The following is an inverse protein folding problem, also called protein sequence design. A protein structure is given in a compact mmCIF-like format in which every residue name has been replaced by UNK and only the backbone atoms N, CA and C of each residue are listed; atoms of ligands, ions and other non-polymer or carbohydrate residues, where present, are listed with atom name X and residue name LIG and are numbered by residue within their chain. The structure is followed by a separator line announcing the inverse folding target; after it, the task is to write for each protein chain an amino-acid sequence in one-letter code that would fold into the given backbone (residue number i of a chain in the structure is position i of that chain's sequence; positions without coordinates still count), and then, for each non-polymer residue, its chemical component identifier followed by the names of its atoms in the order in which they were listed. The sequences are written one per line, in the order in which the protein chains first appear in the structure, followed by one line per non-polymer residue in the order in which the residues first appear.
data_IF_701945236800
#
_entry.id   IF_701945236800
#
_cell.length_a   1.000
_cell.length_b   1.000
_cell.length_c   1.000
_cell.angle_alpha   90.00
_cell.angle_beta   90.00
_cell.angle_gamma   90.00
#
_symmetry.space_group_name_H-M   'P 1'
#
loop_
_entity.id
_entity.type
_entity.pdbx_description
1 polymer ?
#
# COMPACT_ATOMS: atom_id res chain seq x y z
N UNK A 1 -6.88 42.12 27.99
CA UNK A 1 -6.27 42.11 27.02
C UNK A 1 -7.25 40.87 25.82
N UNK A 2 -7.15 41.92 24.47
CA UNK A 2 -8.23 41.58 23.38
C UNK A 2 -7.59 40.94 22.52
N UNK A 3 -7.76 39.30 22.64
CA UNK A 3 -7.72 38.77 21.78
C UNK A 3 -7.73 38.36 20.31
N UNK A 4 -6.74 38.49 19.35
CA UNK A 4 -7.14 38.99 17.71
C UNK A 4 -8.14 37.63 17.19
N UNK A 5 -8.87 37.96 16.58
CA UNK A 5 -9.94 37.23 15.51
C UNK A 5 -9.44 36.31 15.18
N UNK A 6 -7.73 36.27 14.76
CA UNK A 6 -6.94 35.09 13.91
C UNK A 6 -6.66 34.31 15.05
N UNK A 7 -6.33 34.78 16.09
CA UNK A 7 -5.87 33.63 17.43
C UNK A 7 -6.91 32.97 17.67
N UNK A 8 -8.41 33.74 17.84
CA UNK A 8 -9.81 33.04 18.38
C UNK A 8 -9.94 32.11 16.97
N UNK A 9 -10.13 31.94 15.95
CA UNK A 9 -10.32 31.40 14.80
C UNK A 9 -9.06 30.23 15.03
N UNK A 10 -7.61 30.07 15.25
CA UNK A 10 -7.24 29.33 15.64
C UNK A 10 -7.47 28.36 16.74
N UNK A 11 -7.48 28.95 17.85
CA UNK A 11 -7.83 28.21 19.11
C UNK A 11 -9.21 27.43 19.06
N UNK A 12 -10.10 27.62 17.88
CA UNK A 12 -11.65 27.03 17.83
C UNK A 12 -10.90 25.58 16.77
N UNK A 13 -10.21 26.00 15.77
CA UNK A 13 -9.60 25.16 15.25
C UNK A 13 -8.81 24.27 15.78
N UNK A 14 -8.08 24.54 16.89
CA UNK A 14 -7.58 23.90 17.71
C UNK A 14 -8.47 22.45 18.22
N UNK A 15 -9.50 23.29 18.76
CA UNK A 15 -10.78 22.66 19.62
C UNK A 15 -11.18 21.32 19.31
N UNK A 16 -11.74 22.00 18.35
CA UNK A 16 -12.14 20.94 17.40
C UNK A 16 -11.26 19.36 17.03
N UNK A 17 -10.04 19.76 16.55
CA UNK A 17 -9.18 18.79 16.83
C UNK A 17 -9.80 17.32 17.77
N UNK A 18 -9.83 17.78 18.85
CA UNK A 18 -9.94 16.74 19.98
C UNK A 18 -11.14 16.12 20.17
N UNK A 19 -12.15 16.56 19.06
CA UNK A 19 -13.68 16.17 19.28
C UNK A 19 -13.46 14.83 17.99
N UNK A 20 -12.54 14.88 17.35
CA UNK A 20 -12.33 13.98 15.69
C UNK A 20 -12.22 12.35 16.55
N UNK A 21 -12.49 11.61 16.69
CA UNK A 21 -12.66 9.93 16.83
C UNK A 21 -12.77 9.43 15.50
N UNK A 22 -11.54 9.74 14.94
CA UNK A 22 -11.73 8.43 13.83
C UNK A 22 -10.88 7.20 13.61
N UNK A 23 -11.82 6.51 13.42
CA UNK A 23 -11.85 5.24 13.45
C UNK A 23 -12.25 4.53 14.08
N UNK A 24 -12.61 2.83 13.78
CA UNK A 24 -13.56 2.08 14.11
C UNK A 24 -12.71 0.88 15.26
N UNK A 25 -13.06 1.35 16.50
CA UNK A 25 -12.28 0.43 17.44
C UNK A 25 -12.19 -0.99 17.56
N UNK A 26 -13.62 -1.74 17.12
CA UNK A 26 -13.76 -2.94 16.82
C UNK A 26 -13.21 -3.40 15.36
N UNK A 27 -12.75 -2.56 14.96
CA UNK A 27 -11.47 -2.82 13.26
C UNK A 27 -10.01 -2.68 14.20
N UNK A 28 -9.65 -2.35 15.35
CA UNK A 28 -8.46 -2.08 15.53
C UNK A 28 -7.67 -3.44 15.40
N UNK A 29 -6.83 -3.76 14.42
CA UNK A 29 -5.81 -4.50 14.11
C UNK A 29 -6.32 -6.09 13.18
N UNK A 30 -7.29 -5.31 12.63
CA UNK A 30 -8.04 -6.31 11.44
C UNK A 30 -6.91 -6.17 10.08
N UNK A 31 -6.23 -5.26 9.85
CA UNK A 31 -5.95 -5.00 8.67
C UNK A 31 -4.60 -5.76 8.73
N UNK A 32 -4.26 -6.54 7.64
CA UNK A 32 -3.21 -7.12 6.80
C UNK A 32 -2.26 -6.50 5.93
N UNK A 33 -1.97 -7.25 5.06
CA UNK A 33 -0.72 -6.53 3.73
C UNK A 33 -0.04 -5.03 4.80
N UNK A 34 0.16 -4.41 5.45
CA UNK A 34 0.29 -3.40 5.73
C UNK A 34 1.66 -2.94 5.40
N UNK A 35 2.42 -3.53 4.38
CA UNK A 35 3.52 -3.14 3.68
C UNK A 35 2.81 -2.06 2.23
N UNK A 36 1.63 -2.23 1.87
CA UNK A 36 1.13 -1.43 1.10
C UNK A 36 0.67 -0.27 1.43
N UNK A 37 1.01 0.30 3.09
CA UNK A 37 1.47 1.93 3.30
C UNK A 37 3.09 2.19 3.05
N UNK A 38 3.35 1.43 2.72
CA UNK A 38 5.21 1.58 2.49
C UNK A 38 4.90 2.35 1.36
N UNK A 39 5.65 3.57 1.24
CA UNK A 39 5.93 4.29 0.09
C UNK A 39 7.23 3.81 -0.64
N UNK A 40 7.23 3.38 -1.70
CA UNK A 40 8.71 2.95 -2.35
C UNK A 40 9.28 4.22 -3.11
N UNK A 41 9.23 5.45 -2.57
CA UNK A 41 9.64 6.30 -4.19
C UNK A 41 10.38 6.77 -3.08
N UNK A 42 11.41 7.41 -3.38
CA UNK A 42 12.39 7.90 -2.38
C UNK A 42 12.16 9.78 -2.38
N UNK A 43 11.86 10.32 -3.00
CA UNK A 43 11.08 11.37 -3.08
C UNK A 43 10.23 12.20 -2.79
N UNK A 44 8.98 11.09 -2.59
CA UNK A 44 7.91 11.32 -1.99
C UNK A 44 8.15 10.73 -0.50
N UNK A 45 8.88 9.42 -0.52
CA UNK A 45 8.87 9.12 0.94
C UNK A 45 9.76 9.88 2.14
N UNK A 46 11.03 10.55 1.54
CA UNK A 46 11.68 11.65 2.27
C UNK A 46 11.10 12.79 2.65
N UNK A 47 9.41 13.31 2.51
CA UNK A 47 8.81 14.26 3.02
C UNK A 47 7.83 13.08 3.64
N UNK A 48 8.37 12.03 4.10
CA UNK A 48 7.45 11.37 4.71
C UNK A 48 5.62 10.79 4.26
N UNK A 49 5.91 11.18 3.29
CA UNK A 49 4.20 10.78 2.03
C UNK A 49 3.70 12.19 2.92
N UNK A 50 3.84 12.75 2.93
CA UNK A 50 2.61 14.06 3.48
C UNK A 50 2.29 15.00 2.22
N UNK A 51 2.80 14.32 0.49
CA UNK A 51 2.45 15.28 -0.13
C UNK A 51 1.50 14.71 -0.95
N UNK A 52 0.34 14.60 -0.59
CA UNK A 52 -0.60 14.01 -1.19
C UNK A 52 -1.44 14.67 -2.72
N UNK A 53 -1.48 16.20 -1.90
CA UNK A 53 -1.89 17.50 -2.99
C UNK A 53 -0.68 17.92 -3.83
N UNK A 54 0.40 17.58 -3.19
CA UNK A 54 1.12 18.08 -4.58
C UNK A 54 1.96 17.07 -5.45
N UNK A 55 2.30 15.62 -4.66
CA UNK A 55 2.59 14.70 -5.88
C UNK A 55 2.59 14.47 -7.13
N UNK A 56 3.48 14.93 -8.04
CA UNK A 56 2.68 14.84 -9.34
C UNK A 56 3.45 13.43 -9.98
N UNK A 57 3.30 13.20 -11.41
CA UNK A 57 3.74 11.97 -12.21
C UNK A 57 3.93 10.66 -11.28
N UNK A 58 4.60 9.39 -12.04
CA UNK A 58 4.73 8.39 -11.59
C UNK A 58 4.11 8.04 -10.06
N UNK A 59 5.05 8.47 -9.17
CA UNK A 59 4.90 8.60 -7.53
C UNK A 59 3.58 8.69 -7.01
N UNK A 60 2.39 9.45 -7.88
CA UNK A 60 0.91 10.05 -7.72
C UNK A 60 0.29 8.10 -7.43
N UNK A 61 0.68 7.75 -7.61
CA UNK A 61 0.32 5.97 -8.04
C UNK A 61 -0.24 5.37 -6.29
N UNK A 62 1.10 5.85 -6.00
CA UNK A 62 1.23 5.39 -4.51
C UNK A 62 0.25 6.73 -3.47
N UNK A 63 0.48 7.82 -3.73
CA UNK A 63 -0.19 8.51 -2.90
C UNK A 63 -1.30 9.12 -3.28
N UNK A 64 -1.53 9.58 -4.33
CA UNK A 64 -3.02 10.43 -4.82
C UNK A 64 -2.91 10.31 -6.31
N UNK A 65 -3.91 9.49 -7.11
CA UNK A 65 -3.59 9.08 -8.09
C UNK A 65 -3.67 10.26 -9.11
N UNK A 66 -4.55 11.05 -8.94
CA UNK A 66 -4.87 12.23 -9.11
C UNK A 66 -3.75 12.94 -9.89
N UNK A 67 -2.71 12.65 -9.04
CA UNK A 67 -1.46 13.48 -9.26
C UNK A 67 -0.48 12.67 -10.63
N UNK A 68 -1.06 11.65 -11.29
CA UNK A 68 -0.70 10.80 -11.90
C UNK A 68 -0.85 11.96 -13.60
N UNK A 69 -1.69 12.64 -13.27
CA UNK A 69 -2.20 13.55 -14.80
C UNK A 69 -1.06 14.43 -14.89
N UNK A 70 -0.33 14.90 -13.87
CA UNK A 70 0.48 15.67 -14.17
C UNK A 70 2.27 15.19 -15.09
N UNK A 71 1.97 14.10 -14.75
CA UNK A 71 3.13 13.71 -15.25
C UNK A 71 3.48 13.82 -17.07
N UNK A 72 4.87 13.90 -17.30
CA UNK A 72 5.20 14.26 -18.64
C UNK A 72 5.12 13.46 -19.63
N UNK A 73 5.92 13.83 -20.81
CA UNK A 73 5.09 12.63 -22.15
C UNK A 73 4.94 11.25 -21.89
N UNK A 74 6.86 11.18 -20.88
CA UNK A 74 6.77 9.32 -20.72
C UNK A 74 7.73 9.94 -19.54
N UNK A 75 7.39 9.00 -18.29
CA UNK A 75 8.05 8.54 -17.01
C UNK A 75 8.35 7.11 -17.07
N UNK A 76 9.95 7.00 -16.36
CA UNK A 76 10.51 5.58 -15.86
C UNK A 76 11.03 6.04 -14.31
N UNK A 77 10.17 5.19 -13.92
CA UNK A 77 11.39 5.45 -12.23
C UNK A 77 11.40 3.76 -11.95
N UNK A 78 12.85 3.82 -10.90
CA UNK A 78 13.51 2.25 -10.47
C UNK A 78 13.46 2.81 -9.06
N UNK A 79 13.15 2.37 -7.99
CA UNK A 79 13.76 2.83 -6.62
C UNK A 79 14.46 1.44 -6.08
N UNK A 80 15.05 1.04 -4.98
CA UNK A 80 15.52 0.17 -4.06
C UNK A 80 15.84 0.93 -3.26
N UNK A 81 15.14 0.09 -2.20
CA UNK A 81 15.05 0.99 -0.46
C UNK A 81 15.62 -0.89 -0.01
N UNK A 82 16.97 -0.34 1.03
CA UNK A 82 17.19 -1.37 2.19
C UNK A 82 16.19 -0.89 3.27
N UNK A 83 14.99 -1.75 3.74
CA UNK A 83 14.06 -1.45 4.85
C UNK A 83 14.45 -1.97 5.93
N UNK A 84 14.72 -1.10 6.81
CA UNK A 84 15.22 -0.95 8.33
C UNK A 84 17.09 -1.27 8.17
N UNK A 85 17.44 -0.64 7.21
CA UNK A 85 19.26 -1.12 7.03
C UNK A 85 19.27 -1.97 6.39
N UNK A 86 21.02 -2.55 5.96
CA UNK A 86 21.65 -3.37 5.36
C UNK A 86 21.44 -4.75 6.41
N UNK A 87 21.19 -4.56 7.69
CA UNK A 87 21.52 -5.89 8.02
C UNK A 87 20.22 -6.71 8.52
N UNK A 88 18.92 -6.32 7.92
CA UNK A 88 17.65 -6.65 7.82
C UNK A 88 17.50 -7.79 6.53
N UNK A 89 18.42 -7.49 5.82
CA UNK A 89 17.60 -8.68 4.60
C UNK A 89 16.62 -7.98 3.76
N UNK A 90 16.00 -7.16 4.49
CA UNK A 90 14.74 -6.86 3.64
C UNK A 90 14.95 -6.11 2.56
N UNK A 91 14.62 -6.36 1.42
CA UNK A 91 14.54 -5.23 0.66
C UNK A 91 13.21 -4.83 -0.49
N UNK A 92 13.38 -3.84 -0.48
CA UNK A 92 11.66 -2.90 -1.71
C UNK A 92 12.33 -2.69 -2.92
N UNK A 93 12.03 -3.40 -4.00
CA UNK A 93 12.22 -2.86 -5.56
C UNK A 93 11.05 -2.14 -5.86
N UNK A 94 11.28 -1.30 -6.38
CA UNK A 94 9.80 -0.96 -6.77
C UNK A 94 10.31 -0.33 -8.78
N UNK A 95 9.86 -0.06 -9.66
CA UNK A 95 9.70 0.30 -11.24
C UNK A 95 8.24 0.99 -11.92
N UNK A 96 8.00 1.51 -12.10
CA UNK A 96 7.02 1.93 -12.91
C UNK A 96 7.18 2.99 -13.88
N UNK A 97 6.34 2.81 -14.92
CA UNK A 97 6.03 3.89 -16.10
C UNK A 97 4.78 4.60 -16.40
N UNK A 98 4.58 5.87 -16.46
CA UNK A 98 3.90 6.60 -16.99
C UNK A 98 3.71 7.25 -18.15
N UNK A 99 2.67 6.74 -19.17
CA UNK A 99 2.64 7.60 -20.72
C UNK A 99 1.78 8.43 -20.60
N UNK A 100 1.49 9.79 -21.18
CA UNK A 100 0.85 10.69 -21.30
C UNK A 100 -0.49 9.89 -22.68
N UNK A 101 -1.50 10.07 -22.62
CA UNK A 101 -2.19 9.16 -23.75
C UNK A 101 -3.50 10.36 -23.85
N UNK A 102 -3.63 10.71 -25.00
CA UNK A 102 -4.67 12.17 -25.53
C UNK A 102 -3.96 13.45 -24.97
N UNK A 103 -4.82 14.47 -24.99
CA UNK A 103 -4.26 15.78 -24.50
C UNK A 103 -4.51 15.67 -22.91
N UNK A 104 -5.20 15.45 -22.46
CA UNK A 104 -5.10 15.70 -20.67
C UNK A 104 -5.54 14.10 -19.46
N UNK A 105 -5.09 13.16 -20.82
CA UNK A 105 -5.40 11.71 -19.95
C UNK A 105 -3.85 11.08 -19.57
N UNK A 106 -3.56 10.62 -18.49
CA UNK A 106 -2.20 9.64 -18.10
C UNK A 106 -2.15 8.15 -18.00
N UNK A 107 -1.73 7.46 -18.89
CA UNK A 107 -1.63 5.97 -18.33
C UNK A 107 -0.51 5.45 -16.76
N UNK A 108 -0.62 4.87 -16.06
CA UNK A 108 0.29 4.37 -15.47
C UNK A 108 0.52 2.98 -15.47
N UNK A 109 1.67 2.62 -15.46
CA UNK A 109 2.05 0.72 -14.80
C UNK A 109 3.09 1.00 -13.88
N UNK A 110 2.43 0.63 -12.56
CA UNK A 110 3.75 0.64 -11.18
C UNK A 110 3.89 -1.09 -11.02
N UNK A 111 4.71 -1.49 -10.04
CA UNK A 111 5.14 -2.57 -9.67
C UNK A 111 6.40 -2.34 -8.65
N UNK A 112 5.91 -3.03 -7.14
CA UNK A 112 6.37 -3.02 -6.15
C UNK A 112 6.75 -4.33 -5.82
N UNK A 113 8.26 -4.69 -5.01
CA UNK A 113 8.20 -6.06 -4.33
C UNK A 113 8.80 -5.97 -3.35
N UNK A 114 8.57 -6.45 -2.16
CA UNK A 114 9.06 -6.09 -1.01
C UNK A 114 9.63 -7.87 -0.53
N UNK A 115 10.81 -8.11 -0.13
CA UNK A 115 11.57 -8.99 0.19
C UNK A 115 11.70 -9.06 1.48
N UNK A 116 11.74 -10.23 2.21
CA UNK A 116 11.63 -9.86 3.45
C UNK A 116 12.59 -11.02 4.03
N UNK A 117 13.91 -11.52 3.25
CA UNK A 117 15.22 -11.75 3.04
C UNK A 117 14.73 -13.65 3.48
N UNK A 118 16.11 -14.38 3.67
CA UNK A 118 16.37 -15.47 3.57
C UNK A 118 15.85 -16.04 4.95
N UNK A 119 14.65 -17.15 5.54
CA UNK A 119 14.69 -17.24 6.75
C UNK A 119 14.98 -18.87 7.03
N UNK A 120 15.56 -19.50 8.05
CA UNK A 120 15.87 -21.02 8.04
C UNK A 120 14.65 -21.66 8.50
N UNK A 121 14.87 -22.80 7.84
CA UNK A 121 13.22 -23.66 8.28
C UNK A 121 13.68 -23.98 9.40
N UNK A 122 13.04 -24.35 10.69
CA UNK A 122 13.37 -25.63 11.40
C UNK A 122 12.66 -26.59 12.19
N UNK A 123 12.50 -27.16 12.88
CA UNK A 123 12.30 -28.35 13.44
C UNK A 123 12.43 -28.37 14.82
N UNK A 124 11.61 -29.08 15.48
CA UNK A 124 11.39 -29.60 17.35
C UNK A 124 13.35 -29.87 17.25
N UNK A 125 13.43 -31.03 16.15
CA UNK A 125 14.62 -31.59 16.19
C UNK A 125 15.86 -30.93 15.95
N UNK A 126 15.69 -29.71 14.78
CA UNK A 126 16.60 -29.45 14.27
C UNK A 126 16.47 -27.90 14.27
N UNK A 127 16.32 -27.06 15.75
CA UNK A 127 16.17 -25.35 15.98
C UNK A 127 17.05 -24.69 15.60
N UNK A 128 18.25 -24.67 15.09
CA UNK A 128 19.30 -23.95 14.61
C UNK A 128 18.93 -24.24 13.30
N UNK A 129 18.15 -24.90 12.65
CA UNK A 129 17.99 -24.70 11.19
C UNK A 129 19.12 -26.04 10.64
N UNK A 130 19.37 -25.57 9.16
CA UNK A 130 20.50 -26.55 8.51
C UNK A 130 19.63 -27.20 7.44
N UNK A 131 18.20 -27.20 7.48
CA UNK A 131 17.16 -28.05 6.77
C UNK A 131 17.05 -27.21 5.45
N UNK A 132 16.85 -26.19 5.45
CA UNK A 132 17.13 -24.89 3.78
C UNK A 132 16.44 -23.61 4.67
N UNK A 133 16.64 -23.30 3.42
CA UNK A 133 15.59 -21.65 3.94
C UNK A 133 14.39 -21.38 2.66
N UNK A 134 13.12 -20.31 3.57
CA UNK A 134 12.46 -19.75 2.53
C UNK A 134 12.16 -18.26 2.73
N UNK A 135 11.57 -17.69 1.61
CA UNK A 135 11.73 -16.17 1.66
C UNK A 135 10.28 -15.54 1.39
N UNK A 136 10.06 -15.17 2.11
CA UNK A 136 8.67 -14.28 1.85
C UNK A 136 8.85 -13.11 1.55
N UNK A 137 7.51 -13.05 0.71
CA UNK A 137 7.84 -11.46 -0.25
C UNK A 137 6.02 -11.08 -0.47
N UNK A 138 6.20 -9.61 -0.71
CA UNK A 138 4.89 -9.12 -1.10
C UNK A 138 5.19 -8.28 -2.45
N UNK A 139 4.01 -8.77 -2.89
CA UNK A 139 4.33 -8.04 -4.29
C UNK A 139 2.70 -7.36 -4.48
N UNK A 140 3.11 -6.11 -5.44
CA UNK A 140 1.98 -5.33 -5.51
C UNK A 140 1.69 -4.43 -6.87
N UNK A 141 1.01 -4.98 -7.89
CA UNK A 141 0.88 -4.58 -9.38
C UNK A 141 -0.31 -3.18 -9.75
N UNK A 142 0.10 -2.38 -9.63
CA UNK A 142 -0.84 -1.20 -10.39
C UNK A 142 -0.91 -0.65 -11.52
N UNK A 143 -2.22 -0.66 -12.07
CA UNK A 143 -2.60 -0.03 -13.39
C UNK A 143 -3.40 1.05 -12.71
N UNK A 144 -3.03 2.47 -13.42
CA UNK A 144 -3.42 3.11 -12.95
C UNK A 144 -3.87 4.53 -14.27
N UNK A 145 -5.07 4.95 -14.00
CA UNK A 145 -5.67 6.24 -15.01
C UNK A 145 -5.92 7.31 -14.34
N UNK A 146 -5.70 8.47 -14.81
CA UNK A 146 -5.82 10.27 -14.37
C UNK A 146 -6.67 11.08 -15.20
N UNK A 147 -6.94 11.68 -15.23
CA UNK A 147 -7.15 12.70 -16.17
C UNK A 147 -7.21 14.48 -15.48
N UNK A 148 -6.96 15.17 -16.34
CA UNK A 148 -7.04 16.07 -15.71
C UNK A 148 -8.93 16.86 -16.60
N UNK A 149 -9.63 16.91 -15.76
CA UNK A 149 -11.12 17.43 -15.98
C UNK A 149 -11.03 18.93 -16.74
N UNK A 150 -10.22 20.02 -16.17
CA UNK A 150 -9.94 21.09 -16.20
C UNK A 150 -9.08 21.79 -15.66
N UNK A 151 -8.46 23.20 -15.71
CA UNK A 151 -6.86 23.74 -15.35
C UNK A 151 -6.71 23.35 -13.96
N UNK A 152 -8.14 23.54 -12.53
CA UNK A 152 -8.07 23.36 -11.57
C UNK A 152 -8.22 22.11 -10.77
N UNK A 153 -8.63 20.78 -11.82
CA UNK A 153 -9.50 19.75 -11.18
C UNK A 153 -8.84 18.58 -12.07
N UNK A 154 -7.84 17.55 -11.40
CA UNK A 154 -7.56 16.53 -11.50
C UNK A 154 -8.19 15.21 -10.83
N UNK A 155 -8.44 14.43 -11.82
CA UNK A 155 -8.84 13.18 -11.01
C UNK A 155 -8.33 11.91 -11.15
N UNK A 156 -8.59 10.64 -10.66
CA UNK A 156 -7.75 8.99 -10.85
C UNK A 156 -8.36 8.31 -10.51
N UNK A 157 -7.83 7.01 -11.35
CA UNK A 157 -8.31 5.77 -10.27
C UNK A 157 -7.05 4.67 -10.50
N UNK A 158 -6.91 3.75 -9.61
CA UNK A 158 -5.50 3.13 -9.50
C UNK A 158 -6.15 1.90 -9.17
N UNK A 159 -6.11 0.67 -10.18
CA UNK A 159 -6.34 -0.83 -10.01
C UNK A 159 -5.05 -1.64 -9.38
N UNK A 160 -4.78 -1.94 -7.86
CA UNK A 160 -4.05 -3.30 -7.57
C UNK A 160 -4.60 -4.23 -7.40
N UNK A 161 -3.14 -5.48 -7.73
CA UNK A 161 -3.35 -6.84 -7.45
C UNK A 161 -2.56 -7.11 -6.29
N UNK A 162 -2.39 -7.47 -5.60
CA UNK A 162 -1.99 -7.65 -4.33
C UNK A 162 -1.66 -9.13 -4.15
N UNK A 163 -0.29 -9.34 -3.97
CA UNK A 163 0.13 -10.82 -3.55
C UNK A 163 1.20 -11.33 -2.16
N UNK A 164 0.93 -11.75 -1.50
CA UNK A 164 1.71 -12.02 -0.43
C UNK A 164 1.94 -13.79 -0.61
N UNK A 165 3.45 -14.47 -0.28
CA UNK A 165 3.67 -15.69 -0.38
C UNK A 165 4.79 -16.17 1.10
N UNK A 166 4.32 -16.94 1.40
CA UNK A 166 5.40 -16.91 2.88
C UNK A 166 5.29 -18.64 2.61
N UNK A 167 6.73 -18.97 2.38
CA UNK A 167 6.80 -20.47 2.03
C UNK A 167 5.42 -21.06 1.23
N UNK A 168 4.80 -22.42 1.62
CA UNK A 168 3.71 -23.00 0.68
C UNK A 168 2.39 -22.28 0.47
N UNK A 169 2.51 -21.22 1.11
CA UNK A 169 1.03 -20.06 1.35
C UNK A 169 1.21 -18.77 0.32
N UNK A 170 0.60 -18.66 -0.44
CA UNK A 170 -0.40 -17.36 -0.79
C UNK A 170 -1.49 -16.69 -0.75
N UNK A 171 -1.35 -15.32 -0.56
CA UNK A 171 -2.82 -14.85 -0.19
C UNK A 171 -3.11 -13.85 -1.28
N UNK A 172 -3.88 -13.67 -2.44
CA UNK A 172 -3.90 -12.58 -3.41
C UNK A 172 -5.17 -11.85 -3.17
N UNK A 173 -5.32 -10.73 -3.25
CA UNK A 173 -6.20 -9.71 -3.55
C UNK A 173 -6.47 -8.65 -4.60
N UNK A 174 -7.22 -7.93 -4.77
CA UNK A 174 -7.51 -6.58 -5.62
C UNK A 174 -8.01 -5.61 -4.43
N UNK A 175 -7.52 -4.53 -5.18
CA UNK A 175 -7.74 -3.15 -4.49
C UNK A 175 -8.03 -2.10 -5.78
N UNK A 176 -8.66 -0.91 -5.05
CA UNK A 176 -8.69 0.17 -5.82
C UNK A 176 -8.53 1.55 -5.21
N UNK A 177 -8.04 2.17 -5.69
CA UNK A 177 -7.35 3.63 -5.32
C UNK A 177 -8.43 4.66 -6.39
N UNK A 178 -8.58 5.88 -5.76
CA UNK A 178 -9.68 6.88 -6.32
C UNK A 178 -8.82 8.31 -5.72
N UNK A 179 -8.47 9.01 -6.56
CA UNK A 179 -8.07 10.21 -5.82
C UNK A 179 -8.98 11.55 -6.63
N UNK A 180 -8.84 12.66 -5.87
CA UNK A 180 -8.89 13.70 -6.41
C UNK A 180 -8.39 15.22 -6.03
N UNK A 181 -7.78 16.03 -7.12
CA UNK A 181 -7.23 17.23 -6.50
C UNK A 181 -7.53 18.07 -7.22
N UNK A 182 -7.53 19.41 -6.24
CA UNK A 182 -8.17 20.74 -6.64
C UNK A 182 -6.82 21.75 -6.68
N UNK A 183 -6.70 22.52 -7.64
CA UNK A 183 -5.57 23.31 -7.69
C UNK A 183 -6.07 25.34 -7.71
N UNK A 184 -6.13 26.04 -6.78
CA UNK A 184 -6.66 27.07 -6.89
C UNK A 184 -4.98 28.08 -6.27
N UNK A 185 -5.98 29.46 -5.96
CA UNK A 185 -4.85 30.82 -6.10
C UNK A 185 -4.45 31.68 -7.62
N UNK A 186 -3.72 32.42 -7.13
CA UNK A 186 -3.54 33.16 -8.38
C UNK A 186 -1.90 32.57 -8.63
N UNK A 187 -1.16 31.87 -7.83
CA UNK A 187 0.14 31.21 -8.75
C UNK A 187 0.30 29.89 -8.78
N UNK A 188 -1.15 28.76 -8.40
CA UNK A 188 -1.67 27.62 -8.02
C UNK A 188 -0.75 27.29 -6.76
N UNK A 189 -0.62 28.19 -5.74
CA UNK A 189 0.03 27.72 -4.69
C UNK A 189 -1.30 27.54 -3.42
N UNK A 190 -2.36 27.07 -3.94
CA UNK A 190 -3.46 26.30 -2.77
C UNK A 190 -3.66 25.27 -3.47
N UNK A 191 -3.48 24.21 -2.91
CA UNK A 191 -4.06 23.08 -3.31
C UNK A 191 -4.52 21.88 -2.10
N UNK A 192 -5.86 21.42 -2.62
CA UNK A 192 -6.44 20.84 -1.83
C UNK A 192 -6.27 18.93 -2.61
N UNK A 193 -6.51 17.94 -1.71
CA UNK A 193 -6.51 16.86 -1.95
C UNK A 193 -7.69 15.88 -1.40
N UNK A 194 -8.19 14.92 -2.13
CA UNK A 194 -8.58 13.60 -1.17
C UNK A 194 -7.98 12.53 -1.84
N UNK A 195 -8.05 11.57 -1.46
CA UNK A 195 -7.36 10.18 -1.47
C UNK A 195 -8.36 9.03 -0.90
N UNK A 196 -8.56 8.08 -1.42
CA UNK A 196 -9.20 7.06 -1.04
C UNK A 196 -8.41 5.68 -1.56
N UNK A 197 -7.61 4.48 -0.49
CA UNK A 197 -6.66 4.00 -0.98
C UNK A 197 -7.09 2.71 -0.46
N UNK A 198 -6.64 1.40 -1.15
CA UNK A 198 -6.30 0.46 -0.62
C UNK A 198 -7.90 -0.50 -0.38
N UNK A 199 -9.13 0.39 -1.11
CA UNK A 199 -10.36 -0.58 -1.16
C UNK A 199 -10.44 -2.01 -2.17
N UNK A 200 -10.88 -3.11 -0.77
CA UNK A 200 -10.45 -4.18 -1.97
C UNK A 200 -11.52 -5.10 -0.36
N UNK A 201 -11.80 -6.48 -1.29
CA UNK A 201 -12.57 -7.25 -0.34
C UNK A 201 -11.22 -8.07 0.47
N UNK A 202 -11.73 -8.40 1.36
CA UNK A 202 -10.66 -9.11 2.56
C UNK A 202 -9.86 -10.46 1.64
N UNK A 203 -8.61 -10.66 2.17
CA UNK A 203 -7.42 -11.41 1.80
C UNK A 203 -8.09 -12.60 2.72
N UNK A 204 -7.32 -14.27 2.15
CA UNK A 204 -6.86 -15.26 3.16
C UNK A 204 -5.67 -15.88 2.34
N UNK A 205 -4.81 -16.42 3.26
CA UNK A 205 -3.90 -17.46 3.14
C UNK A 205 -4.52 -19.05 2.79
N UNK A 206 -3.85 -19.46 1.69
CA UNK A 206 -4.42 -20.56 0.63
C UNK A 206 -2.89 -21.33 0.46
N UNK A 207 -2.83 -22.56 0.37
CA UNK A 207 -1.99 -23.31 -0.01
C UNK A 207 -1.56 -24.69 0.65
N UNK A 208 -0.40 -25.15 0.46
CA UNK A 208 -0.50 -26.98 0.85
C UNK A 208 0.32 -26.72 2.32
N UNK A 209 0.81 -25.73 2.57
CA UNK A 209 1.45 -25.48 4.11
C UNK A 209 0.74 -25.52 5.00
N UNK A 210 -1.22 -25.06 4.83
CA UNK A 210 -2.52 -25.32 5.59
C UNK A 210 -2.69 -26.50 6.16
N UNK A 211 -1.82 -27.67 5.36
CA UNK A 211 -2.16 -28.69 5.74
C UNK A 211 -2.16 -29.89 6.88
N UNK A 212 -2.68 -30.18 7.66
CA UNK A 212 -2.29 -30.96 8.24
C UNK A 212 -2.32 -32.77 8.47
N UNK A 213 -1.66 -33.14 8.49
CA UNK A 213 -1.94 -35.51 8.34
C UNK A 213 -2.76 -35.21 9.77
N UNK A 214 -3.84 -35.89 9.64
CA UNK A 214 -4.33 -36.78 11.41
C UNK A 214 -4.27 -37.85 11.07
N UNK A 215 -3.35 -38.58 11.98
CA UNK A 215 -3.97 -40.29 11.86
C UNK A 215 -5.15 -40.63 12.41
N UNK A 216 -5.98 -41.07 12.00
CA UNK A 216 -7.34 -41.49 12.36
C UNK A 216 -6.43 -43.09 13.44
N UNK A 217 -7.24 -42.87 15.03
CA UNK A 217 -6.71 -43.37 16.02
C UNK A 217 -7.21 -44.83 15.15
N UNK A 218 -8.54 -45.10 14.66
CA UNK A 218 -9.26 -46.37 14.62
C UNK A 218 -8.71 -46.99 13.50
N UNK A 219 -8.35 -46.42 12.54
CA UNK A 219 -7.88 -46.85 11.12
C UNK A 219 -6.22 -46.81 10.78
N UNK A 220 -5.40 -45.78 11.42
CA UNK A 220 -4.45 -46.11 11.26
C UNK A 220 -4.24 -44.83 10.20
N UNK A 221 -5.16 -44.65 9.01
CA UNK A 221 -5.17 -44.32 8.06
C UNK A 221 -4.71 -42.46 8.31
N UNK A 222 -3.94 -41.82 7.48
CA UNK A 222 -3.76 -40.20 7.85
C UNK A 222 -4.35 -39.51 6.74
N UNK A 223 -5.43 -39.05 7.06
CA UNK A 223 -6.23 -37.98 6.74
C UNK A 223 -6.02 -36.28 6.70
N UNK A 224 -5.23 -36.25 5.41
CA UNK A 224 -5.45 -34.68 5.25
C UNK A 224 -6.41 -33.70 5.50
N UNK A 225 -6.48 -32.89 6.79
CA UNK A 225 -6.89 -32.14 6.81
C UNK A 225 -6.75 -30.58 6.60
N UNK A 226 -7.80 -29.70 5.69
CA UNK A 226 -7.07 -28.20 5.71
C UNK A 226 -7.28 -27.76 6.77
N UNK A 227 -6.20 -26.52 7.33
CA UNK A 227 -7.10 -26.03 7.87
C UNK A 227 -7.59 -24.48 7.89
N UNK A 228 -8.07 -23.54 8.00
CA UNK A 228 -9.52 -22.91 7.99
C UNK A 228 -9.05 -21.68 8.62
N UNK A 229 -7.77 -20.84 7.55
CA UNK A 229 -7.37 -19.59 7.93
C UNK A 229 -8.22 -18.58 7.82
N UNK A 230 -8.24 -17.46 8.74
CA UNK A 230 -9.16 -16.15 9.05
C UNK A 230 -8.60 -15.36 7.55
N UNK A 231 -9.72 -14.63 7.22
CA UNK A 231 -9.92 -13.57 6.84
C UNK A 231 -9.07 -12.28 7.18
N UNK A 232 -8.39 -11.38 6.36
CA UNK A 232 -7.73 -10.09 7.10
C UNK A 232 -8.38 -9.56 5.95
N UNK A 233 -8.38 -7.52 6.52
CA UNK A 233 -8.87 -6.53 5.51
C UNK A 233 -7.84 -6.06 5.09
N UNK A 234 -7.62 -5.64 3.42
CA UNK A 234 -6.59 -4.24 2.97
C UNK A 234 -6.62 -2.99 4.34
N UNK A 235 -5.41 -2.72 4.28
CA UNK A 235 -5.45 -1.07 5.06
C UNK A 235 -5.60 0.05 4.43
N UNK A 236 -7.42 0.37 4.40
CA UNK A 236 -7.77 1.35 3.66
C UNK A 236 -7.80 2.69 4.44
N UNK A 237 -7.76 3.43 3.80
CA UNK A 237 -7.26 4.99 4.30
C UNK A 237 -8.02 5.89 3.39
#
# INVERSE_FOLDING_TARGET
LMIPKKIKLLLIILLIFNLANAGNEDRAGSAGSSELLINPWAQSAGWASAGISSVNGLEAIFLNVAGLAYANKTEIQFSRTNWLGNISGIGLNSAGLAQKVGESGVLGISFMNMNYGDIQITTTELPEGGIGTFNPSSTNFNIAYAKKFSSSISGGLNLKVVSQSISNVRAQGVAIDAGIRYITGETDNIKFAISLKNVGPPMSFSGDGLSIDMLNPSTSISIGMRQRVSTFELPSQ
#
